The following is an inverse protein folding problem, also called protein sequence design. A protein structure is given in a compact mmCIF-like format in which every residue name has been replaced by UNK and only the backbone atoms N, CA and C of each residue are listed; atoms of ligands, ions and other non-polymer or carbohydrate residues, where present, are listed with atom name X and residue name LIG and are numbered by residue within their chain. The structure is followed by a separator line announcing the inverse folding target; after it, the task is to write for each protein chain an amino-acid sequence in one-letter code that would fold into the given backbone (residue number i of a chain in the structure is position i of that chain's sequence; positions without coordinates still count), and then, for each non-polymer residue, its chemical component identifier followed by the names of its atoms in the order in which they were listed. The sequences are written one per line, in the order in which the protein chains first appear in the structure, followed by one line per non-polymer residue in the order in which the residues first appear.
data_IF_113586530459
#
_entry.id   IF_113586530459
#
_cell.length_a   1.000
_cell.length_b   1.000
_cell.length_c   1.000
_cell.angle_alpha   90.00
_cell.angle_beta   90.00
_cell.angle_gamma   90.00
#
_symmetry.space_group_name_H-M   'P 1'
#
loop_
_entity.id
_entity.type
_entity.pdbx_description
1 polymer ?
#
# COMPACT_ATOMS: atom_id res chain seq x y z
N UNK A 1 -0.21 -32.46 -16.14
CA UNK A 1 -0.83 -31.24 -15.19
C UNK A 1 -0.23 -31.63 -13.90
N UNK A 2 0.31 -31.39 -13.32
CA UNK A 2 1.19 -31.99 -12.05
C UNK A 2 0.07 -31.55 -10.93
N UNK A 3 0.58 -32.87 -9.77
CA UNK A 3 -1.18 -32.14 -8.54
C UNK A 3 -0.95 -30.94 -8.02
N UNK A 4 0.51 -30.23 -7.92
CA UNK A 4 0.69 -29.29 -7.39
C UNK A 4 0.59 -27.90 -8.40
N UNK A 5 0.74 -27.94 -9.92
CA UNK A 5 -0.20 -27.11 -10.89
C UNK A 5 -1.56 -26.88 -10.47
N UNK A 6 -2.19 -28.30 -10.36
CA UNK A 6 -3.95 -28.07 -10.30
C UNK A 6 -3.94 -27.66 -8.79
N UNK A 7 -3.03 -27.73 -8.01
CA UNK A 7 -3.29 -26.90 -6.55
C UNK A 7 -3.60 -25.79 -6.62
N UNK A 8 -2.09 -25.09 -7.73
CA UNK A 8 -2.25 -23.39 -7.42
C UNK A 8 -3.51 -22.93 -8.25
N UNK A 9 -3.67 -23.93 -9.12
CA UNK A 9 -4.89 -23.30 -10.07
C UNK A 9 -6.23 -23.47 -9.39
N UNK A 10 -6.44 -24.19 -8.33
CA UNK A 10 -7.32 -24.29 -7.46
C UNK A 10 -7.02 -23.11 -6.30
N UNK A 11 -6.17 -22.66 -6.09
CA UNK A 11 -5.78 -21.54 -4.94
C UNK A 11 -5.43 -20.11 -5.70
N UNK A 12 -6.35 -20.03 -7.09
CA UNK A 12 -6.35 -18.43 -7.99
C UNK A 12 -6.77 -17.50 -6.84
N UNK A 13 -5.77 -17.13 -5.83
CA UNK A 13 -6.20 -15.59 -5.17
C UNK A 13 -6.88 -14.88 -6.35
N UNK A 14 -7.89 -14.75 -6.57
CA UNK A 14 -8.49 -13.68 -7.23
C UNK A 14 -9.08 -12.61 -5.84
N UNK A 15 -8.13 -11.73 -5.16
CA UNK A 15 -8.26 -11.09 -4.76
C UNK A 15 -9.71 -9.97 -5.25
N UNK A 16 -10.63 -10.02 -4.86
CA UNK A 16 -12.15 -9.41 -5.24
C UNK A 16 -11.80 -7.92 -4.79
N UNK A 17 -11.80 -7.51 -6.24
CA UNK A 17 -11.63 -5.90 -6.46
C UNK A 17 -12.67 -5.15 -5.56
N UNK A 18 -12.28 -4.71 -4.27
CA UNK A 18 -12.80 -3.71 -3.40
C UNK A 18 -12.99 -2.27 -3.41
N UNK A 19 -12.46 -2.07 -4.65
CA UNK A 19 -12.51 -0.38 -5.00
C UNK A 19 -13.56 -0.06 -5.86
N UNK A 20 -13.30 0.59 -7.25
CA UNK A 20 -14.19 1.70 -7.60
C UNK A 20 -13.59 1.69 -8.88
N UNK A 21 -14.22 2.09 -10.45
CA UNK A 21 -13.69 2.95 -11.31
C UNK A 21 -13.68 4.31 -11.14
N UNK A 22 -12.77 5.01 -12.33
CA UNK A 22 -13.39 6.38 -12.63
C UNK A 22 -12.92 6.86 -13.70
N UNK A 23 -13.89 7.49 -14.34
CA UNK A 23 -12.55 8.00 -15.89
C UNK A 23 -11.25 8.59 -15.56
N UNK A 24 -11.17 8.45 -16.94
CA UNK A 24 -9.57 9.55 -17.16
C UNK A 24 -9.31 10.63 -16.83
N UNK A 25 -10.82 11.35 -17.24
CA UNK A 25 -10.67 12.79 -17.34
C UNK A 25 -11.46 13.50 -16.16
N UNK A 26 -11.40 12.70 -15.21
CA UNK A 26 -11.95 13.12 -13.86
C UNK A 26 -10.79 13.34 -12.85
N UNK A 27 -9.47 12.66 -13.42
CA UNK A 27 -8.27 12.62 -12.72
C UNK A 27 -7.53 14.04 -13.59
N UNK A 28 -6.53 14.39 -12.11
CA UNK A 28 -5.66 16.01 -12.10
C UNK A 28 -4.94 15.99 -13.35
N UNK A 29 -5.12 16.73 -13.88
CA UNK A 29 -4.62 17.25 -15.51
C UNK A 29 -3.05 16.98 -15.56
N UNK A 30 -2.72 17.31 -14.03
CA UNK A 30 -1.36 17.52 -13.82
C UNK A 30 -0.59 16.26 -13.87
N UNK A 31 -1.12 15.15 -13.75
CA UNK A 31 -0.50 13.87 -13.87
C UNK A 31 -0.30 13.02 -15.34
N UNK A 32 0.70 12.42 -15.61
CA UNK A 32 0.81 11.83 -16.59
C UNK A 32 0.59 10.95 -17.16
N UNK A 33 0.20 10.55 -18.06
CA UNK A 33 -0.56 9.48 -18.99
C UNK A 33 -0.50 8.12 -17.99
N UNK A 34 0.64 7.75 -17.63
CA UNK A 34 1.41 6.52 -17.16
C UNK A 34 0.81 6.20 -15.33
N UNK A 35 0.94 7.99 -14.67
CA UNK A 35 0.68 8.07 -13.41
C UNK A 35 -1.24 7.92 -13.32
N UNK A 36 -1.86 8.14 -14.35
CA UNK A 36 -3.46 8.40 -14.10
C UNK A 36 -4.01 6.71 -14.20
N UNK A 37 -2.87 5.98 -15.74
CA UNK A 37 -3.30 4.63 -15.37
C UNK A 37 -2.85 3.76 -13.80
N UNK A 38 -1.65 4.26 -13.30
CA UNK A 38 -1.74 3.86 -11.76
C UNK A 38 -2.26 3.85 -11.17
N UNK A 39 -3.57 5.62 -11.18
CA UNK A 39 -4.09 5.48 -10.17
C UNK A 39 -5.61 4.77 -10.32
N UNK A 40 -5.91 4.90 -11.49
CA UNK A 40 -7.15 4.35 -12.00
C UNK A 40 -7.24 2.67 -11.32
N UNK A 41 -6.03 2.22 -11.82
CA UNK A 41 -5.54 0.58 -11.41
C UNK A 41 -5.51 0.63 -9.91
N UNK A 42 -4.66 1.30 -9.50
CA UNK A 42 -5.17 1.22 -7.69
C UNK A 42 -6.42 1.83 -7.32
N UNK A 43 -7.04 2.58 -7.50
CA UNK A 43 -8.58 2.64 -7.59
C UNK A 43 -9.62 1.66 -7.31
N UNK A 44 -9.39 0.59 -8.74
CA UNK A 44 -9.98 -0.14 -9.22
C UNK A 44 -9.94 -1.48 -7.98
N UNK A 45 -8.85 -1.49 -7.72
CA UNK A 45 -7.90 -2.55 -6.78
C UNK A 45 -8.83 -2.52 -5.25
N UNK A 46 -8.77 -0.95 -4.92
CA UNK A 46 -9.09 -0.72 -3.82
C UNK A 46 -7.74 -0.97 -2.61
N UNK A 47 -7.35 -2.20 -2.71
CA UNK A 47 -5.88 -1.82 -1.95
C UNK A 47 -4.66 -2.63 -3.11
N UNK A 48 -3.90 -1.55 -3.36
CA UNK A 48 -2.67 -1.54 -3.72
C UNK A 48 -1.44 -1.49 -3.70
N UNK A 49 -0.13 -2.27 -4.41
CA UNK A 49 1.22 -1.41 -3.78
C UNK A 49 1.82 -0.96 -5.27
N UNK A 50 2.16 0.22 -5.31
CA UNK A 50 2.94 1.42 -6.34
C UNK A 50 4.33 1.32 -5.99
N UNK A 51 4.91 0.29 -6.81
CA UNK A 51 6.70 -0.05 -6.51
C UNK A 51 7.02 0.98 -7.68
N UNK A 52 7.34 2.23 -7.61
CA UNK A 52 7.74 3.53 -8.53
C UNK A 52 9.43 3.92 -7.95
N UNK A 53 10.26 3.87 -9.14
CA UNK A 53 11.70 4.81 -9.03
C UNK A 53 11.65 5.81 -8.50
N UNK A 54 12.32 6.69 -7.76
CA UNK A 54 12.68 7.90 -7.18
C UNK A 54 12.23 9.01 -8.42
N UNK A 55 11.72 9.55 -8.40
CA UNK A 55 11.12 11.09 -9.40
C UNK A 55 9.95 10.92 -10.63
N UNK A 56 9.61 9.43 -10.01
CA UNK A 56 8.16 9.00 -11.09
C UNK A 56 6.80 9.31 -10.36
N UNK A 57 7.23 10.46 -9.62
CA UNK A 57 5.88 11.84 -9.05
C UNK A 57 5.07 10.51 -8.07
N UNK A 58 5.26 9.45 -7.61
CA UNK A 58 4.42 8.77 -6.40
C UNK A 58 3.88 9.73 -5.49
N UNK A 59 4.54 11.08 -4.87
CA UNK A 59 3.45 12.21 -4.18
C UNK A 59 1.97 12.24 -4.95
N UNK A 60 2.25 12.64 -6.13
CA UNK A 60 0.85 12.81 -6.94
C UNK A 60 -0.30 12.27 -6.83
N UNK A 61 0.11 10.54 -7.33
CA UNK A 61 -0.35 9.32 -7.69
C UNK A 61 -1.08 9.14 -6.03
N UNK A 62 -0.12 9.23 -4.84
CA UNK A 62 -1.34 8.87 -3.98
C UNK A 62 -2.09 9.93 -3.13
N UNK A 63 -1.49 11.45 -3.73
CA UNK A 63 -2.54 12.45 -3.38
C UNK A 63 -4.01 12.59 -4.12
N UNK A 64 -3.68 12.29 -5.60
CA UNK A 64 -5.18 11.88 -6.26
C UNK A 64 -5.55 10.61 -5.77
N UNK A 65 -5.31 9.49 -5.62
CA UNK A 65 -6.05 8.23 -5.04
C UNK A 65 -6.52 8.84 -3.84
N UNK A 66 -5.96 9.69 -2.68
CA UNK A 66 -6.48 9.84 -1.35
C UNK A 66 -7.83 10.72 -2.05
N UNK A 67 -7.89 11.69 -2.56
CA UNK A 67 -8.77 12.52 -2.97
C UNK A 67 -9.96 12.03 -3.60
N UNK A 68 -9.55 11.30 -4.95
CA UNK A 68 -10.82 10.15 -5.49
C UNK A 68 -11.56 9.02 -4.09
N UNK A 69 -10.78 8.71 -3.41
CA UNK A 69 -11.29 7.95 -2.21
C UNK A 69 -12.53 8.68 -1.45
N UNK A 70 -11.89 9.77 -0.83
CA UNK A 70 -12.68 10.62 -0.33
C UNK A 70 -13.55 11.21 -0.81
N UNK A 71 -13.58 11.31 -2.20
CA UNK A 71 -14.92 12.15 -2.93
C UNK A 71 -15.54 10.67 -3.46
N UNK A 72 -15.41 9.88 -3.35
CA UNK A 72 -16.37 8.25 -3.61
C UNK A 72 -16.79 7.87 -2.22
N UNK A 73 -16.39 8.00 -1.51
CA UNK A 73 -16.89 7.72 -0.16
C UNK A 73 -18.12 8.89 0.46
N UNK A 74 -17.80 10.25 0.19
CA UNK A 74 -18.64 11.07 0.47
C UNK A 74 -17.77 12.66 1.64
N UNK A 75 -18.30 13.33 1.83
CA UNK A 75 -18.19 14.30 2.29
C UNK A 75 -17.47 14.65 4.09
N UNK A 76 -17.68 13.70 4.55
CA UNK A 76 -16.86 13.41 5.92
C UNK A 76 -15.75 12.19 5.94
N UNK A 77 -15.43 11.24 4.50
CA UNK A 77 -14.47 10.41 4.12
C UNK A 77 -13.23 11.17 5.11
N UNK A 78 -12.22 10.65 5.57
CA UNK A 78 -10.87 10.77 6.41
C UNK A 78 -9.89 9.45 5.69
N UNK A 79 -9.00 10.12 4.45
CA UNK A 79 -7.97 9.38 4.68
C UNK A 79 -6.68 9.60 5.02
N UNK A 80 -5.79 8.72 5.61
CA UNK A 80 -4.47 8.83 6.79
C UNK A 80 -3.08 8.62 5.76
N UNK A 81 -2.46 9.73 5.58
CA UNK A 81 -1.29 9.31 4.82
C UNK A 81 -0.23 9.15 5.89
N UNK A 82 0.10 8.35 5.86
CA UNK A 82 1.57 7.82 7.29
C UNK A 82 3.10 8.45 6.30
N UNK A 83 3.65 8.95 6.65
CA UNK A 83 5.13 9.22 5.59
C UNK A 83 6.17 9.71 6.52
N UNK A 84 7.77 9.77 6.01
CA UNK A 84 8.39 9.80 7.19
C UNK A 84 8.65 11.29 7.60
N UNK A 85 8.99 11.55 8.75
CA UNK A 85 8.82 12.86 9.42
C UNK A 85 9.69 14.18 8.13
N UNK A 86 10.31 14.05 7.50
CA UNK A 86 11.21 15.29 6.36
C UNK A 86 10.39 15.24 5.50
N UNK A 87 9.23 14.27 5.00
CA UNK A 87 8.38 14.40 3.83
C UNK A 87 7.28 15.17 4.04
N UNK A 88 6.48 15.12 4.99
CA UNK A 88 5.31 15.64 5.28
C UNK A 88 4.65 17.46 4.88
N UNK A 89 6.12 17.78 5.02
CA UNK A 89 5.97 19.50 4.83
C UNK A 89 6.33 19.50 3.33
N UNK A 90 6.58 18.70 3.17
CA UNK A 90 6.79 18.66 0.77
C UNK A 90 5.41 18.51 0.13
N UNK A 91 4.93 17.25 0.91
CA UNK A 91 3.91 16.12 0.40
C UNK A 91 2.44 17.43 0.45
N UNK A 92 2.33 18.12 1.27
CA UNK A 92 1.47 19.51 1.87
C UNK A 92 1.91 20.35 0.86
N UNK A 93 2.47 21.03 0.49
CA UNK A 93 2.83 21.84 -0.59
C UNK A 93 2.88 21.03 -2.04
N UNK A 94 3.20 20.64 -2.49
CA UNK A 94 2.87 19.63 -3.37
C UNK A 94 1.00 19.46 -3.91
N UNK A 95 0.47 18.97 -2.63
CA UNK A 95 -0.89 19.32 -2.03
C UNK A 95 -1.45 20.10 -2.83
N UNK A 96 -0.66 21.66 -2.45
CA UNK A 96 -1.01 22.94 -2.21
C UNK A 96 -1.06 23.20 -3.99
N UNK A 97 0.34 22.95 -4.48
CA UNK A 97 0.50 23.38 -6.14
C UNK A 97 -0.50 21.98 -7.22
N UNK A 98 -1.24 21.23 -6.34
CA UNK A 98 -2.05 20.55 -7.94
C UNK A 98 -3.72 20.85 -7.53
N UNK A 99 -3.89 21.49 -6.04
CA UNK A 99 -4.96 22.02 -5.72
C UNK A 99 -5.87 20.77 -5.11
N UNK A 100 -5.35 20.45 -4.09
CA UNK A 100 -5.41 19.21 -3.27
C UNK A 100 -5.09 19.41 -2.22
N UNK A 101 -6.13 19.46 -1.19
CA UNK A 101 -6.23 20.54 0.12
C UNK A 101 -5.34 18.77 1.30
N UNK A 102 -4.22 19.29 1.67
CA UNK A 102 -3.82 18.24 2.72
C UNK A 102 -3.93 18.66 4.50
N UNK A 103 -4.14 18.00 5.19
CA UNK A 103 -4.21 18.67 6.66
C UNK A 103 -3.04 17.68 7.37
N UNK A 104 -2.00 18.76 8.26
CA UNK A 104 -1.07 17.91 8.84
C UNK A 104 -1.76 17.68 10.14
N UNK A 105 -1.42 16.93 10.76
CA UNK A 105 -2.19 16.30 11.84
C UNK A 105 -1.04 15.76 13.35
N UNK A 106 -0.86 16.41 14.40
CA UNK A 106 0.04 15.36 15.33
C UNK A 106 -0.58 14.85 16.13
N UNK A 107 -2.35 14.44 16.53
CA UNK A 107 -2.88 13.71 17.32
C UNK A 107 -4.64 13.55 16.31
N UNK A 108 -4.50 12.87 17.07
CA UNK A 108 -6.23 12.45 16.47
C UNK A 108 -7.45 13.46 16.39
N UNK A 109 -7.11 14.42 17.21
CA UNK A 109 -7.63 15.79 17.68
C UNK A 109 -8.15 16.47 16.44
N UNK A 110 -6.95 16.35 15.72
CA UNK A 110 -6.48 17.54 14.26
C UNK A 110 -7.04 16.73 13.35
N UNK A 111 -7.50 15.95 13.37
CA UNK A 111 -8.02 15.02 11.77
C UNK A 111 -9.29 15.70 11.20
N UNK A 112 -9.22 16.04 10.26
CA UNK A 112 -10.68 16.75 9.40
C UNK A 112 -10.94 15.84 8.04
N UNK A 113 -11.93 15.74 7.75
CA UNK A 113 -12.84 15.42 6.57
C UNK A 113 -11.77 15.97 5.35
N UNK A 114 -11.47 14.95 4.09
CA UNK A 114 -10.51 14.37 3.28
C UNK A 114 -9.07 14.05 4.00
N UNK A 115 -8.31 14.93 3.64
CA UNK A 115 -6.75 13.96 3.03
C UNK A 115 -5.75 14.46 4.70
N UNK A 116 -5.60 13.51 5.47
CA UNK A 116 -4.63 14.17 6.10
C UNK A 116 -3.32 13.21 6.39
N UNK A 117 -2.17 14.02 6.87
CA UNK A 117 -0.89 13.06 6.82
C UNK A 117 -0.23 13.29 8.09
N UNK A 118 0.53 12.22 9.01
CA UNK A 118 1.22 12.13 10.07
C UNK A 118 2.61 11.95 9.59
N UNK A 119 3.48 11.24 10.67
CA UNK A 119 5.00 10.40 10.31
C UNK A 119 4.46 9.30 11.24
N UNK A 120 5.32 8.29 10.99
CA UNK A 120 4.86 7.15 11.89
C UNK A 120 4.99 7.07 13.43
N UNK A 121 6.17 7.63 13.68
CA UNK A 121 5.91 8.22 15.03
C UNK A 121 4.94 8.04 15.77
N UNK A 122 3.91 8.68 15.01
CA UNK A 122 2.73 9.55 15.76
C UNK A 122 1.90 8.84 15.49
N UNK A 123 1.59 7.06 15.00
CA UNK A 123 1.00 6.61 14.74
C UNK A 123 -0.48 6.00 16.14
N UNK A 124 0.30 5.69 16.77
CA UNK A 124 -0.23 5.56 18.46
C UNK A 124 -1.23 6.22 19.06
N UNK A 125 -1.49 7.73 18.51
CA UNK A 125 -2.13 8.69 18.44
C UNK A 125 -3.23 8.87 17.74
N UNK A 126 -3.48 7.82 17.00
CA UNK A 126 -4.61 7.82 15.74
C UNK A 126 -5.62 6.90 16.28
N UNK A 127 -6.84 7.04 15.65
CA UNK A 127 -7.96 5.82 15.65
C UNK A 127 -8.23 5.44 14.44
N UNK A 128 -7.58 3.95 13.99
CA UNK A 128 -7.12 3.26 12.68
C UNK A 128 -8.82 3.38 11.87
N UNK A 129 -10.03 2.88 12.59
CA UNK A 129 -11.13 2.89 12.36
C UNK A 129 -12.03 3.49 12.01
N UNK A 130 -11.44 5.19 12.32
CA UNK A 130 -12.06 6.47 11.92
C UNK A 130 -11.97 6.44 10.71
N UNK A 131 -10.85 5.87 9.51
CA UNK A 131 -10.07 6.19 8.09
C UNK A 131 -10.98 5.34 7.43
N UNK A 132 -11.21 5.85 6.33
CA UNK A 132 -11.61 4.90 5.07
C UNK A 132 -10.46 4.44 4.31
N UNK A 133 -9.50 5.08 4.50
CA UNK A 133 -8.58 5.06 3.56
C UNK A 133 -6.97 5.03 4.41
N UNK A 134 -5.95 4.40 4.26
CA UNK A 134 -4.63 4.46 4.44
C UNK A 134 -3.24 4.18 3.09
N UNK A 135 -2.27 5.22 3.17
CA UNK A 135 -1.43 5.43 2.47
C UNK A 135 0.11 5.34 3.39
N UNK A 136 0.85 4.58 2.86
CA UNK A 136 1.74 4.30 3.70
C UNK A 136 2.98 4.66 2.42
N UNK A 137 3.91 6.11 2.63
CA UNK A 137 4.87 6.77 2.03
C UNK A 137 5.93 5.97 2.59
N UNK A 138 6.92 6.01 1.37
CA UNK A 138 8.42 4.86 1.97
C UNK A 138 7.39 3.80 2.79
N UNK A 139 6.80 3.30 2.08
CA UNK A 139 6.15 1.50 2.62
C UNK A 139 7.45 0.75 2.70
N UNK A 140 8.73 1.22 2.51
CA UNK A 140 9.73 0.06 3.03
C UNK A 140 9.94 0.34 4.42
N UNK A 141 9.37 1.14 4.73
CA UNK A 141 9.46 0.85 6.63
C UNK A 141 8.88 -0.27 6.96
N UNK A 142 8.10 -1.03 6.36
CA UNK A 142 7.33 -2.63 6.84
C UNK A 142 8.51 -3.50 6.10
N UNK A 143 9.52 -3.16 5.80
CA UNK A 143 11.06 -4.44 6.04
C UNK A 143 11.10 -5.32 6.90
N UNK A 144 10.91 -4.46 8.26
CA UNK A 144 11.23 -5.07 9.35
C UNK A 144 10.63 -5.89 10.09
N UNK A 145 10.45 -7.13 9.80
CA UNK A 145 9.85 -8.51 10.22
C UNK A 145 8.99 -8.83 11.29
N UNK A 146 10.11 -7.76 12.04
CA UNK A 146 10.13 -7.90 14.07
C UNK A 146 9.43 -6.40 14.25
N UNK A 147 9.44 -5.78 13.49
CA UNK A 147 9.75 -4.59 13.97
C UNK A 147 8.00 -4.02 14.44
N UNK A 148 8.03 -3.05 16.06
CA UNK A 148 7.18 -2.59 16.46
C UNK A 148 5.92 -2.05 15.58
N UNK A 149 6.31 -0.87 14.72
CA UNK A 149 6.13 -0.26 14.19
C UNK A 149 5.15 -0.99 12.74
N UNK A 150 5.59 -1.87 12.30
CA UNK A 150 5.53 -3.10 11.38
C UNK A 150 4.14 -3.74 11.53
N UNK A 151 4.66 -4.09 12.81
CA UNK A 151 2.96 -4.71 13.31
C UNK A 151 2.09 -3.89 13.68
N UNK A 152 2.30 -2.89 14.56
CA UNK A 152 1.21 -1.93 14.61
C UNK A 152 0.09 -1.50 13.24
N UNK A 153 0.95 -0.98 12.42
CA UNK A 153 0.75 -0.39 11.17
C UNK A 153 -0.44 -1.66 10.81
N UNK A 154 -0.03 -2.66 10.48
CA UNK A 154 -0.53 -4.46 9.89
C UNK A 154 -2.10 -4.50 10.24
N UNK A 155 -1.79 -4.16 12.07
CA UNK A 155 -2.74 -4.74 12.79
C UNK A 155 -3.86 -3.25 12.86
N UNK A 156 -3.35 -2.69 12.95
CA UNK A 156 -4.20 -1.01 13.42
C UNK A 156 -5.44 -0.73 12.38
N UNK A 157 -4.34 -0.96 10.93
CA UNK A 157 -4.90 -0.52 9.32
C UNK A 157 -5.87 -2.23 9.08
N UNK A 158 -5.76 -3.30 9.68
CA UNK A 158 -6.46 -4.89 9.10
C UNK A 158 -7.92 -4.08 8.59
N UNK A 159 -9.13 -3.60 9.88
CA UNK A 159 -9.94 -3.39 8.60
C UNK A 159 -10.45 -2.02 7.78
N UNK A 160 -9.56 -1.34 7.63
CA UNK A 160 -9.23 -0.03 6.67
C UNK A 160 -9.84 -0.27 5.25
N UNK A 161 -10.46 -0.04 4.53
CA UNK A 161 -11.05 -0.69 3.23
C UNK A 161 -9.97 -0.55 1.98
N UNK A 162 -9.50 0.74 2.06
CA UNK A 162 -8.55 1.38 0.92
C UNK A 162 -7.05 1.33 1.29
N UNK A 163 -6.58 0.65 0.67
CA UNK A 163 -4.98 0.68 1.49
C UNK A 163 -4.35 1.06 0.22
N UNK A 164 -3.35 1.78 -0.06
CA UNK A 164 -2.05 2.29 -0.64
C UNK A 164 -0.96 2.50 -0.36
N UNK A 165 -0.22 1.17 -0.77
CA UNK A 165 1.15 1.24 -0.16
C UNK A 165 2.46 1.83 -1.44
N UNK A 166 2.98 2.44 -1.37
CA UNK A 166 4.40 3.01 -2.01
C UNK A 166 5.75 3.22 -1.52
N UNK A 167 6.58 2.71 -2.58
CA UNK A 167 7.87 2.85 -2.13
C UNK A 167 8.67 2.66 -3.14
N UNK A 168 9.76 3.07 -3.14
CA UNK A 168 11.15 3.42 -4.53
C UNK A 168 11.62 1.19 -4.41
N UNK A 169 11.80 0.79 -3.28
CA UNK A 169 12.57 -0.19 -2.94
C UNK A 169 11.60 -1.13 -2.05
N UNK A 170 10.77 -1.83 -2.45
CA UNK A 170 9.59 -2.58 -1.67
C UNK A 170 10.44 -4.03 -1.39
N UNK A 171 11.77 -4.45 -1.92
CA UNK A 171 12.22 -5.27 -1.26
C UNK A 171 13.67 -5.69 -1.75
N UNK A 172 14.45 -4.72 -1.00
CA UNK A 172 16.18 -4.01 -0.97
C UNK A 172 16.95 -5.35 -0.55
N UNK A 173 16.26 -5.97 -0.04
CA UNK A 173 17.48 -7.33 0.47
C UNK A 173 17.12 -8.57 0.24
N UNK A 174 15.55 -8.96 -0.04
CA UNK A 174 15.58 -10.31 0.08
C UNK A 174 14.01 -10.46 -0.63
N UNK A 175 13.35 -10.69 -1.37
CA UNK A 175 12.08 -11.03 -2.14
C UNK A 175 10.33 -11.28 -0.90
N UNK A 176 11.18 -12.14 -0.07
CA UNK A 176 10.34 -12.07 1.42
C UNK A 176 9.83 -10.74 2.12
N UNK A 177 10.57 -10.08 1.68
CA UNK A 177 10.05 -8.65 2.37
C UNK A 177 8.37 -8.26 2.13
N UNK A 178 8.49 -8.61 0.22
CA UNK A 178 7.01 -8.18 -0.19
C UNK A 178 6.17 -9.43 0.57
N UNK A 179 6.15 -10.00 1.35
CA UNK A 179 5.12 -11.11 2.47
C UNK A 179 4.54 -9.95 3.61
N UNK A 180 5.33 -8.81 3.85
CA UNK A 180 4.80 -7.71 4.54
C UNK A 180 3.88 -6.57 3.87
N UNK A 181 4.23 -6.39 2.74
CA UNK A 181 3.46 -5.47 1.38
C UNK A 181 2.17 -6.48 1.60
N UNK A 182 2.11 -8.17 1.05
CA UNK A 182 1.33 -8.78 0.79
C UNK A 182 0.42 -8.79 2.16
N UNK A 183 1.03 -8.63 3.59
CA UNK A 183 -0.29 -8.57 4.48
C UNK A 183 -0.86 -7.29 4.91
N UNK A 184 -0.44 -5.98 4.72
CA UNK A 184 -0.65 -4.92 4.67
C UNK A 184 -2.16 -4.54 4.10
N UNK A 185 -2.26 -5.49 3.23
CA UNK A 185 -2.73 -5.39 1.77
C UNK A 185 -4.17 -6.24 2.34
N UNK A 186 -3.84 -6.94 3.28
CA UNK A 186 -4.70 -8.28 3.36
C UNK A 186 -4.72 -9.17 1.91
N UNK A 187 -3.53 -9.61 1.29
CA UNK A 187 -3.45 -10.61 0.29
C UNK A 187 -3.64 -12.24 0.57
N UNK A 188 -2.48 -12.31 1.12
CA UNK A 188 -2.21 -13.23 2.31
C UNK A 188 -1.06 -13.06 3.13
N UNK A 189 -1.08 -13.47 4.33
CA UNK A 189 0.10 -13.49 5.18
C UNK A 189 1.76 -13.96 4.77
N UNK A 190 2.32 -12.98 5.72
CA UNK A 190 3.67 -13.17 5.22
C UNK A 190 3.94 -14.41 5.49
N UNK A 191 3.04 -15.41 6.35
CA UNK A 191 3.69 -17.07 6.54
C UNK A 191 3.19 -17.73 5.69
N UNK A 192 1.75 -17.42 4.44
CA UNK A 192 1.32 -18.10 3.55
C UNK A 192 2.22 -18.00 2.73
N UNK A 193 2.73 -16.64 2.38
CA UNK A 193 3.54 -16.61 1.41
C UNK A 193 4.71 -17.23 0.94
N UNK A 194 5.36 -16.87 2.27
CA UNK A 194 6.66 -18.33 2.60
C UNK A 194 6.23 -19.82 2.43
N UNK A 195 5.24 -20.26 3.06
CA UNK A 195 5.02 -21.69 2.75
C UNK A 195 4.80 -21.94 1.17
N UNK A 196 3.79 -21.21 0.20
CA UNK A 196 3.37 -21.19 -0.88
C UNK A 196 4.49 -21.21 -1.93
N UNK A 197 5.55 -20.15 -1.73
CA UNK A 197 6.57 -19.37 -2.87
C UNK A 197 7.58 -19.84 -2.39
N UNK A 198 8.22 -19.87 -0.89
CA UNK A 198 9.50 -20.27 -1.23
C UNK A 198 10.00 -21.48 -0.35
N UNK A 199 11.28 -21.91 -0.35
CA UNK A 199 11.29 -23.03 0.37
C UNK A 199 12.67 -22.79 1.09
N UNK A 200 12.89 -23.37 2.39
CA UNK A 200 14.28 -23.53 3.06
C UNK A 200 15.77 -23.81 2.99
N UNK A 201 16.96 -23.24 2.36
CA UNK A 201 18.15 -23.80 1.95
C UNK A 201 18.78 -23.76 3.20
N UNK A 202 18.84 -25.52 2.73
CA UNK A 202 19.11 -27.09 3.78
C UNK A 202 20.37 -26.99 5.08
N UNK A 203 20.37 -25.92 5.10
CA UNK A 203 21.45 -25.63 6.16
C UNK A 203 21.51 -23.90 6.93
N UNK A 204 20.84 -23.78 6.53
CA UNK A 204 21.00 -22.04 7.53
C UNK A 204 19.54 -21.87 7.32
N UNK A 205 19.13 -21.59 9.01
CA UNK A 205 17.41 -21.25 9.26
C UNK A 205 16.97 -19.91 8.73
N UNK A 206 17.78 -18.99 8.14
CA UNK A 206 17.67 -17.72 7.77
C UNK A 206 17.81 -17.22 6.32
N UNK A 207 18.05 -18.41 5.55
CA UNK A 207 17.95 -18.14 4.28
C UNK A 207 16.76 -18.88 3.52
N UNK A 208 15.92 -18.55 2.86
CA UNK A 208 14.84 -18.59 1.82
C UNK A 208 15.09 -18.09 0.45
N UNK A 209 14.69 -19.28 -0.38
CA UNK A 209 15.24 -19.25 -1.90
C UNK A 209 13.24 -19.33 -2.51
N UNK A 210 12.83 -18.11 -3.50
CA UNK A 210 12.03 -18.60 -4.69
C UNK A 210 11.70 -20.47 -4.96
N UNK A 211 11.22 -21.11 -5.10
CA UNK A 211 10.81 -22.13 -6.12
C UNK A 211 10.92 -21.42 -7.09
N UNK A 212 11.70 -22.37 -8.20
CA UNK A 212 12.09 -22.08 -9.68
C UNK A 212 10.29 -22.37 -10.41
N UNK A 213 9.66 -23.20 -9.68
CA UNK A 213 8.32 -23.69 -10.44
C UNK A 213 7.10 -22.60 -9.89
N UNK A 214 7.51 -21.68 -8.61
CA UNK A 214 6.30 -20.90 -8.15
C UNK A 214 6.67 -19.57 -9.05
N UNK A 215 7.81 -19.47 -9.08
CA UNK A 215 8.28 -17.93 -9.68
C UNK A 215 7.29 -17.32 -10.48
N UNK A 216 6.44 -17.33 -11.97
CA UNK A 216 5.85 -16.90 -12.60
C UNK A 216 4.38 -16.42 -11.72
N UNK A 217 4.05 -17.73 -10.80
CA UNK A 217 2.66 -17.39 -10.18
C UNK A 217 2.96 -16.96 -8.72
N UNK A 218 3.94 -16.44 -8.53
CA UNK A 218 4.31 -15.71 -7.08
C UNK A 218 4.58 -13.73 -8.29
N UNK A 219 4.97 -14.00 -9.35
CA UNK A 219 4.83 -12.37 -9.86
C UNK A 219 3.57 -11.89 -10.31
N UNK A 220 2.70 -13.44 -10.28
CA UNK A 220 1.30 -13.12 -11.17
C UNK A 220 0.52 -12.17 -9.62
N UNK A 221 0.77 -12.71 -7.96
CA UNK A 221 0.03 -12.25 -7.30
C UNK A 221 0.42 -10.85 -6.37
N UNK A 222 1.65 -10.45 -7.16
CA UNK A 222 1.92 -9.02 -6.58
C UNK A 222 1.64 -7.91 -7.66
#
# INVERSE_FOLDING_TARGET
MDKYTKFLSNKKFVLESSGFEVDRDVLNKNLFDFQKDIVRWALAKGRAAVFASCGLGKTLIQLEWADKVCKHIGSNAKVLILAPLAVSTQTIREGEKFGIAVNLCESQNDVKAGINITNYEKLDKFIANEFVGVVLDESSILKSFTGKVRTEIIENFSQVPYKLACTATPAPNDYMELGNHSEFLGVMTRAEMLAMFFVHDGGQTSKWRLKGHAEDVFWQCL
#
